data_IF_597452196611
#
_entry.id   IF_597452196611
#
_cell.length_a   1.000
_cell.length_b   1.000
_cell.length_c   1.000
_cell.angle_alpha   90.00
_cell.angle_beta   90.00
_cell.angle_gamma   90.00
#
_symmetry.space_group_name_H-M   'P 1'
#
loop_
_entity.id
_entity.type
_entity.pdbx_description
1 polymer ?
#
# COMPACT_ATOMS: atom_id res chain seq x y z
N UNK A 1 -5.54 -5.36 11.50
CA UNK A 1 -6.04 -4.00 10.53
C UNK A 1 -4.09 -4.34 10.23
N UNK A 2 -4.03 -3.82 9.38
CA UNK A 2 -2.65 -3.97 8.90
C UNK A 2 -3.04 -2.15 8.27
N UNK A 3 -1.37 -1.31 8.48
CA UNK A 3 -1.55 0.56 8.04
C UNK A 3 -1.09 -0.20 6.60
N UNK A 4 -1.31 0.72 5.62
CA UNK A 4 -0.42 1.15 4.28
C UNK A 4 0.32 2.47 4.50
N UNK A 5 1.79 2.30 4.11
CA UNK A 5 2.59 3.45 4.42
C UNK A 5 2.42 4.57 3.12
N UNK A 6 2.36 3.82 1.95
CA UNK A 6 2.65 4.57 0.60
C UNK A 6 2.12 3.60 -0.52
N UNK A 7 1.72 4.43 -1.42
CA UNK A 7 1.14 4.30 -3.11
C UNK A 7 2.16 4.30 -3.57
N UNK A 8 3.17 3.13 -4.02
CA UNK A 8 4.15 3.07 -4.90
C UNK A 8 3.97 3.56 -5.98
N UNK A 9 2.53 2.70 -6.78
CA UNK A 9 2.31 2.51 -7.78
C UNK A 9 0.75 2.36 -8.46
N UNK A 10 0.53 3.12 -9.38
CA UNK A 10 -0.62 3.15 -10.07
C UNK A 10 -0.73 2.06 -11.63
N UNK A 11 -1.87 1.02 -11.21
CA UNK A 11 -2.17 0.54 -12.58
C UNK A 11 -3.57 0.22 -13.01
N UNK A 12 -4.08 0.28 -14.02
CA UNK A 12 -6.09 0.40 -14.33
C UNK A 12 -6.27 -0.69 -13.03
N UNK A 13 -7.16 0.06 -12.48
CA UNK A 13 -7.47 -0.70 -11.21
C UNK A 13 -6.95 -1.11 -10.31
N UNK A 14 -6.06 -0.95 -10.22
CA UNK A 14 -5.01 -1.62 -8.98
C UNK A 14 -4.15 -0.58 -8.67
N UNK A 15 -3.68 -0.35 -7.05
CA UNK A 15 -2.40 0.40 -6.25
C UNK A 15 -1.58 -0.54 -6.11
N UNK A 16 -0.08 -0.42 -6.32
CA UNK A 16 0.46 -1.17 -5.63
C UNK A 16 0.88 -0.13 -4.39
N UNK A 17 1.33 -0.80 -3.37
CA UNK A 17 0.86 -0.62 -1.73
C UNK A 17 2.06 -1.14 -0.83
N UNK A 18 2.37 -0.42 -0.23
CA UNK A 18 3.84 -0.72 0.80
C UNK A 18 3.16 -0.48 2.01
N UNK A 19 3.14 -1.85 2.49
CA UNK A 19 2.40 -2.03 3.50
C UNK A 19 3.15 -1.31 4.75
N UNK A 20 2.80 -1.14 6.07
CA UNK A 20 2.98 -0.47 6.96
C UNK A 20 3.51 -1.74 8.26
N UNK A 21 4.83 -1.26 8.27
CA UNK A 21 5.94 -2.29 9.70
C UNK A 21 6.53 -3.18 8.71
N UNK A 22 7.18 -4.12 9.57
CA UNK A 22 8.35 -4.70 9.31
C UNK A 22 7.90 -6.56 8.88
N UNK A 23 8.01 -7.62 8.29
CA UNK A 23 7.35 -8.89 8.32
C UNK A 23 8.55 -9.18 9.74
N UNK A 24 7.99 -9.61 10.45
CA UNK A 24 8.64 -10.24 11.84
C UNK A 24 9.42 -11.37 11.78
N UNK A 25 9.32 -12.43 10.36
CA UNK A 25 10.19 -13.56 10.06
C UNK A 25 11.26 -13.02 9.41
N UNK A 26 10.97 -12.05 8.72
CA UNK A 26 12.43 -11.26 7.26
C UNK A 26 13.27 -10.12 8.40
N UNK A 27 12.66 -9.34 9.19
CA UNK A 27 13.17 -8.06 9.39
C UNK A 27 13.39 -6.91 8.62
N UNK A 28 12.19 -7.53 7.56
CA UNK A 28 12.68 -6.65 6.50
C UNK A 28 10.75 -5.49 6.17
N UNK A 29 10.85 -4.82 5.71
CA UNK A 29 9.70 -4.27 4.86
C UNK A 29 8.89 -5.09 4.08
N UNK A 30 7.31 -5.18 4.45
CA UNK A 30 6.54 -5.92 3.74
C UNK A 30 6.83 -5.67 1.93
N UNK A 31 7.00 -6.80 1.16
CA UNK A 31 7.02 -6.58 0.07
C UNK A 31 5.48 -5.77 -0.60
N UNK A 32 5.83 -4.73 -1.77
CA UNK A 32 4.84 -3.94 -1.95
C UNK A 32 4.04 -5.15 -3.02
N UNK A 33 2.87 -4.98 -2.86
CA UNK A 33 1.85 -5.37 -3.45
C UNK A 33 0.63 -4.99 -3.98
N UNK A 34 -0.13 -5.76 -4.99
CA UNK A 34 -0.93 -5.03 -5.64
C UNK A 34 -2.47 -5.44 -5.26
N UNK A 35 -2.60 -4.22 -4.90
CA UNK A 35 -4.33 -4.26 -4.49
C UNK A 35 -5.43 -3.51 -4.95
N UNK A 36 -6.53 -4.16 -5.27
CA UNK A 36 -7.55 -3.72 -6.08
C UNK A 36 -7.84 -2.07 -5.57
N UNK A 37 -8.46 -0.73 -6.34
CA UNK A 37 -8.52 0.30 -5.78
C UNK A 37 -9.47 0.35 -4.88
N UNK A 38 -10.53 -0.77 -4.22
CA UNK A 38 -11.73 -0.54 -3.52
C UNK A 38 -11.19 -1.31 -2.74
N UNK A 39 -9.82 -1.81 -2.09
CA UNK A 39 -9.40 -2.27 -0.78
C UNK A 39 -8.40 -1.11 0.18
N UNK A 40 -8.46 0.06 -1.42
CA UNK A 40 -7.22 1.36 -0.63
C UNK A 40 -8.32 2.58 -0.64
N UNK A 41 -8.13 3.04 0.86
CA UNK A 41 -9.37 4.27 1.07
C UNK A 41 -8.75 5.16 0.36
N UNK A 42 -10.04 5.71 -0.07
CA UNK A 42 -9.36 6.87 -1.01
C UNK A 42 -8.52 8.10 -0.15
N UNK A 43 -8.89 8.01 0.98
CA UNK A 43 -7.95 9.05 2.08
C UNK A 43 -6.64 8.63 1.20
N UNK A 44 -6.31 7.46 1.43
CA UNK A 44 -4.63 7.33 0.73
C UNK A 44 -3.86 7.81 -0.04
N UNK A 45 -5.01 7.55 -1.28
CA UNK A 45 -4.45 8.07 -2.44
C UNK A 45 -4.78 9.16 -2.94
N UNK A 46 -5.74 10.23 -1.77
CA UNK A 46 -5.75 11.85 -1.93
C UNK A 46 -4.43 11.88 -1.16
N UNK A 47 -3.72 11.42 -0.30
CA UNK A 47 -2.67 11.89 0.77
C UNK A 47 -1.43 12.08 -0.43
N UNK A 48 -1.75 10.62 -0.76
CA UNK A 48 -0.52 10.40 -2.22
C UNK A 48 -0.26 10.95 -3.03
N UNK A 49 -1.32 11.85 -4.01
CA UNK A 49 -1.57 12.65 -4.95
C UNK A 49 -1.29 14.34 -4.52
N UNK A 50 -1.00 14.33 -3.53
CA UNK A 50 -0.62 15.75 -2.73
C UNK A 50 0.54 16.18 -3.04
#
# INVERSE_FOLDING_TARGET
LWEVIEILEEKKGKYRVQWAGEDPNTMKPWPPQWVPKQDVTDDLVVDWKR
#
